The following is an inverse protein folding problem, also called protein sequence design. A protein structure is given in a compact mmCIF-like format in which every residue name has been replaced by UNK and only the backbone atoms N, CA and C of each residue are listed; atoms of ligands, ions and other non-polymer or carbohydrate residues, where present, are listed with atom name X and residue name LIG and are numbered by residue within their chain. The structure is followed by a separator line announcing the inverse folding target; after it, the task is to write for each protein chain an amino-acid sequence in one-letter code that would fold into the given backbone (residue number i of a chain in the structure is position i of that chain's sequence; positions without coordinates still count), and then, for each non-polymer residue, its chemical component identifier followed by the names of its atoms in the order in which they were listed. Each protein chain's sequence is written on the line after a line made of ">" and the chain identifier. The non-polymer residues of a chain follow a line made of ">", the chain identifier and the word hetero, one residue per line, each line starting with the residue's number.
data_IF_529825897922
#
_entry.id   IF_529825897922
#
_cell.length_a   1.000
_cell.length_b   1.000
_cell.length_c   1.000
_cell.angle_alpha   90.00
_cell.angle_beta   90.00
_cell.angle_gamma   90.00
#
_symmetry.space_group_name_H-M   'P 1'
#
loop_
_entity.id
_entity.type
_entity.pdbx_description
1 polymer ?
#
# COMPACT_ATOMS: atom_id res chain seq x y z
N UNK A 1 -6.64 0.31 -9.82
CA UNK A 1 -6.00 1.46 -8.75
C UNK A 1 -4.28 1.05 -9.33
N UNK A 2 -3.83 2.07 -10.05
CA UNK A 2 -1.69 1.51 -10.19
C UNK A 2 -0.96 2.11 -8.81
N UNK A 3 -0.07 1.34 -9.00
CA UNK A 3 1.44 1.58 -8.06
C UNK A 3 1.08 2.82 -7.74
N UNK A 4 1.54 3.46 -8.32
CA UNK A 4 1.57 5.16 -8.34
C UNK A 4 0.56 5.83 -7.56
N UNK A 5 -0.76 5.18 -8.09
CA UNK A 5 -1.52 6.25 -7.07
C UNK A 5 -2.04 6.08 -6.39
N UNK A 6 -2.25 4.33 -5.30
CA UNK A 6 -1.85 4.06 -4.09
C UNK A 6 -0.97 4.84 -3.08
N UNK A 7 0.18 4.99 -3.54
CA UNK A 7 1.56 5.72 -3.20
C UNK A 7 1.03 6.97 -2.75
N UNK A 8 0.64 7.85 -3.99
CA UNK A 8 0.37 9.11 -3.83
C UNK A 8 -0.79 9.53 -2.54
N UNK A 9 -1.80 8.51 -2.97
CA UNK A 9 -2.62 8.78 -1.54
C UNK A 9 -2.34 8.16 -0.55
N UNK A 10 -1.93 6.94 -0.22
CA UNK A 10 -0.63 6.79 1.35
C UNK A 10 0.08 8.27 1.72
N UNK A 11 0.89 8.94 0.87
CA UNK A 11 1.35 10.19 1.56
C UNK A 11 0.58 11.06 1.80
N UNK A 12 -0.97 11.46 1.52
CA UNK A 12 -1.87 12.29 1.43
C UNK A 12 -2.09 11.83 3.39
N UNK A 13 -2.70 10.61 2.98
CA UNK A 13 -2.88 10.12 4.39
C UNK A 13 -2.36 9.95 5.14
N UNK A 14 -1.09 9.53 5.38
CA UNK A 14 -0.10 9.49 6.50
C UNK A 14 0.85 10.83 6.63
N UNK A 15 0.24 11.98 5.56
CA UNK A 15 1.15 13.06 5.80
C UNK A 15 2.51 13.39 5.61
N UNK A 16 2.88 12.55 4.67
CA UNK A 16 4.78 11.96 4.45
C UNK A 16 4.07 13.39 3.34
N UNK A 17 5.90 14.03 4.15
CA UNK A 17 6.56 15.05 2.96
C UNK A 17 7.46 14.21 2.04
N UNK A 18 6.99 14.69 0.33
CA UNK A 18 7.99 14.85 -0.23
C UNK A 18 8.33 15.76 -1.42
N UNK A 19 9.59 15.89 -1.96
CA UNK A 19 9.94 16.37 -2.20
C UNK A 19 9.41 16.93 -4.30
N UNK A 20 9.38 18.06 -4.39
CA UNK A 20 9.18 18.25 -5.77
C UNK A 20 9.97 17.19 -7.19
N UNK A 21 8.91 16.67 -8.11
CA UNK A 21 9.92 15.96 -8.79
C UNK A 21 11.30 17.21 -9.73
N UNK A 22 12.25 15.95 -9.92
CA UNK A 22 13.24 16.54 -11.12
C UNK A 22 12.90 16.90 -12.21
N UNK A 23 13.60 17.81 -13.51
CA UNK A 23 13.04 17.58 -14.63
C UNK A 23 13.49 16.42 -15.34
N UNK A 24 12.86 16.06 -15.74
CA UNK A 24 12.78 14.51 -16.31
C UNK A 24 12.62 13.16 -15.65
N UNK A 25 12.72 13.14 -14.34
CA UNK A 25 11.83 12.51 -13.45
C UNK A 25 10.25 12.09 -13.28
N UNK A 26 9.88 10.43 -13.61
CA UNK A 26 8.70 10.68 -13.15
C UNK A 26 8.01 10.96 -11.83
N UNK A 27 6.65 11.88 -12.61
CA UNK A 27 6.42 12.64 -11.11
C UNK A 27 6.25 11.66 -9.80
N UNK A 28 6.24 10.51 -9.74
CA UNK A 28 5.56 9.89 -8.21
C UNK A 28 6.84 9.05 -7.94
N UNK A 29 8.24 9.95 -8.52
CA UNK A 29 9.70 9.03 -8.22
C UNK A 29 9.69 9.84 -7.07
N UNK A 30 9.65 11.16 -5.89
CA UNK A 30 9.89 11.05 -4.77
C UNK A 30 9.15 10.83 -3.41
N UNK A 31 7.64 9.69 -3.96
CA UNK A 31 7.12 9.38 -3.50
C UNK A 31 7.60 7.79 -2.86
N UNK A 32 7.82 7.40 -3.85
CA UNK A 32 9.10 5.97 -4.44
C UNK A 32 10.52 5.96 -2.94
N UNK A 33 10.76 7.30 -2.98
CA UNK A 33 12.24 7.45 -2.35
C UNK A 33 11.75 7.69 -1.14
N UNK A 34 10.46 8.19 -0.68
CA UNK A 34 9.80 8.05 0.74
C UNK A 34 9.56 6.67 0.99
N UNK A 35 8.64 5.94 0.18
CA UNK A 35 8.79 4.39 0.87
C UNK A 35 9.50 3.33 0.43
N UNK A 36 10.72 3.83 0.39
CA UNK A 36 12.23 3.35 0.14
C UNK A 36 12.78 3.39 1.56
N UNK A 37 13.14 4.48 2.04
CA UNK A 37 13.10 4.34 3.60
C UNK A 37 12.76 3.22 4.59
N UNK A 38 11.40 2.83 4.41
CA UNK A 38 10.77 2.01 4.78
C UNK A 38 10.83 0.83 4.74
N UNK A 39 11.83 0.47 3.18
CA UNK A 39 11.77 -1.05 2.54
C UNK A 39 10.84 -1.67 2.35
N UNK A 40 9.59 -0.77 2.05
CA UNK A 40 8.52 -1.17 0.95
C UNK A 40 8.90 -2.28 -0.39
N UNK A 41 8.24 -2.84 -0.54
CA UNK A 41 8.93 -3.80 -1.59
C UNK A 41 8.00 -3.32 -3.03
N UNK A 42 7.83 -2.05 -3.86
CA UNK A 42 7.70 -1.58 -4.17
C UNK A 42 8.51 -2.35 -5.97
N UNK A 43 7.55 -2.61 -7.08
CA UNK A 43 8.10 -2.85 -8.34
C UNK A 43 8.63 -1.68 -8.90
N UNK A 44 8.22 -0.34 -8.60
CA UNK A 44 8.12 0.63 -9.64
C UNK A 44 9.85 1.19 -9.02
N UNK A 45 10.26 0.85 -8.13
CA UNK A 45 11.84 1.36 -8.22
C UNK A 45 12.76 0.74 -9.40
N UNK A 46 12.65 -0.11 -9.80
CA UNK A 46 13.28 -0.71 -11.26
C UNK A 46 13.03 -0.20 -12.13
N UNK A 47 11.62 0.69 -12.30
CA UNK A 47 10.86 0.53 -14.02
C UNK A 47 10.07 1.32 -13.75
N UNK A 48 9.67 2.79 -14.74
CA UNK A 48 8.96 3.87 -14.65
C UNK A 48 7.55 3.41 -15.30
N UNK A 49 7.66 1.97 -15.99
CA UNK A 49 6.39 1.53 -16.67
C UNK A 49 5.41 0.41 -15.40
N UNK A 50 6.55 -0.14 -14.66
CA UNK A 50 5.65 -0.24 -13.09
C UNK A 50 5.07 0.09 -12.29
N UNK A 51 5.77 1.70 -12.09
CA UNK A 51 4.58 2.34 -11.28
C UNK A 51 3.13 3.04 -12.11
N UNK A 52 3.09 2.21 -13.52
CA UNK A 52 1.90 2.49 -14.05
C UNK A 52 1.06 1.38 -13.89
N UNK A 53 1.78 0.16 -13.27
CA UNK A 53 0.47 -1.09 -13.73
C UNK A 53 -0.44 -1.55 -12.34
N UNK A 54 -1.73 -1.99 -12.63
CA UNK A 54 -2.32 -2.33 -11.48
C UNK A 54 -1.98 -2.74 -10.12
N UNK A 55 -1.95 -2.31 -9.11
CA UNK A 55 -1.78 -2.90 -8.03
C UNK A 55 -2.61 -4.06 -7.67
N UNK A 56 -2.35 -4.90 -6.69
CA UNK A 56 -2.83 -6.52 -6.19
C UNK A 56 -3.17 -5.53 -5.06
N UNK A 57 -4.66 -6.75 -4.60
CA UNK A 57 -4.58 -6.83 -2.82
C UNK A 57 -3.68 -7.28 -2.20
N UNK A 58 -2.95 -8.03 -2.64
CA UNK A 58 -1.53 -8.69 -2.02
C UNK A 58 -0.79 -7.80 -1.72
N UNK A 59 -0.48 -6.87 -3.15
CA UNK A 59 0.71 -6.02 -2.78
C UNK A 59 -0.16 -4.55 -2.04
N UNK A 60 -0.99 -4.08 -1.92
CA UNK A 60 -1.42 -3.54 -0.96
C UNK A 60 -1.16 -3.74 1.02
N UNK A 61 -1.64 -5.23 1.02
CA UNK A 61 -1.59 -5.87 2.16
C UNK A 61 0.25 -5.74 2.38
N UNK A 62 1.11 -6.12 1.64
CA UNK A 62 2.53 -5.79 2.09
C UNK A 62 3.29 -4.61 2.27
N UNK A 63 2.66 -3.95 1.56
CA UNK A 63 2.68 -2.47 1.73
C UNK A 63 2.54 -1.61 2.91
N UNK A 64 0.94 -1.81 3.38
CA UNK A 64 1.21 -1.55 4.85
C UNK A 64 1.55 -2.62 6.03
N UNK A 65 1.00 -3.54 5.59
CA UNK A 65 2.48 -4.51 6.77
C UNK A 65 4.01 -4.11 6.68
N UNK A 66 4.49 -3.70 5.41
CA UNK A 66 5.80 -3.38 5.54
C UNK A 66 5.65 -1.60 6.67
N UNK A 67 4.83 -1.18 5.85
CA UNK A 67 4.51 0.52 7.09
C UNK A 67 4.39 0.28 8.46
N UNK A 68 3.27 -0.68 9.08
CA UNK A 68 3.12 -0.70 10.21
C UNK A 68 4.19 -1.97 11.01
N UNK A 69 4.63 -2.42 10.47
CA UNK A 69 5.84 -3.98 11.18
C UNK A 69 6.81 -4.17 10.70
N UNK A 70 7.16 -3.96 9.50
CA UNK A 70 8.25 -4.07 8.99
C UNK A 70 8.00 -5.46 7.99
N UNK A 71 6.92 -6.19 8.02
CA UNK A 71 6.82 -7.61 7.54
C UNK A 71 6.17 -7.11 6.23
N UNK A 72 6.84 -8.22 5.19
CA UNK A 72 6.81 -8.01 3.64
C UNK A 72 6.35 -9.70 3.23
N UNK A 73 6.14 -10.67 4.18
CA UNK A 73 5.61 -11.56 3.70
C UNK A 73 4.62 -11.26 3.05
N UNK A 74 3.85 -12.05 2.12
CA UNK A 74 2.41 -12.03 1.66
C UNK A 74 1.53 -12.51 2.54
N UNK A 75 1.63 -13.87 3.06
CA UNK A 75 0.38 -14.59 4.18
C UNK A 75 0.30 -13.85 5.20
N UNK A 76 2.01 -13.32 5.88
CA UNK A 76 1.73 -12.50 6.94
C UNK A 76 0.95 -10.85 6.71
N UNK A 77 1.28 -10.43 6.13
CA UNK A 77 0.86 -9.13 5.02
C UNK A 77 -0.45 -9.38 5.20
N UNK A 78 -1.33 -10.33 5.16
CA UNK A 78 -2.50 -10.62 4.68
C UNK A 78 -3.41 -10.65 6.11
N UNK A 79 -2.32 -11.70 7.21
CA UNK A 79 -3.19 -11.83 8.56
C UNK A 79 -3.09 -10.22 9.09
N UNK A 80 -1.86 -9.80 9.01
CA UNK A 80 -1.85 -8.67 9.70
C UNK A 80 -2.88 -7.70 9.43
N UNK A 81 -3.57 -7.71 7.46
CA UNK A 81 -4.66 -6.80 7.64
C UNK A 81 -6.16 -7.30 8.29
N UNK A 82 -6.12 -8.37 9.31
CA UNK A 82 -7.26 -8.67 9.16
C UNK A 82 -6.81 -8.53 10.93
N UNK A 83 -5.73 -8.74 11.50
CA UNK A 83 -5.39 -8.54 13.09
C UNK A 83 -5.63 -7.07 13.28
N UNK A 84 -5.03 -6.24 12.40
CA UNK A 84 -5.52 -4.49 12.49
C UNK A 84 -7.08 -3.74 11.90
N UNK A 85 -7.96 -4.63 11.78
CA UNK A 85 -9.02 -4.61 11.28
C UNK A 85 -9.02 -3.64 10.11
N UNK A 86 -7.76 -3.81 8.97
CA UNK A 86 -7.61 -2.99 7.72
C UNK A 86 -8.86 -3.87 6.91
N UNK A 87 -9.24 -5.04 7.02
CA UNK A 87 -10.08 -6.03 6.35
C UNK A 87 -10.87 -6.84 7.17
N UNK A 88 -11.90 -7.24 6.15
CA UNK A 88 -12.56 -8.08 6.69
C UNK A 88 -13.16 -9.49 5.85
N UNK A 89 -11.90 -8.89 4.86
CA UNK A 89 -12.21 -10.75 3.77
C UNK A 89 -13.00 -10.24 2.65
N UNK A 90 -13.70 -10.89 1.83
CA UNK A 90 -14.83 -10.86 0.98
C UNK A 90 -16.00 -11.54 1.78
N UNK A 91 -15.72 -12.94 2.39
CA UNK A 91 -16.94 -13.39 3.32
C UNK A 91 -16.88 -13.30 4.69
N UNK A 92 -16.04 -12.56 5.43
CA UNK A 92 -15.83 -12.87 6.52
C UNK A 92 -14.83 -14.17 7.27
N UNK A 93 -14.65 -14.70 6.36
CA UNK A 93 -14.03 -16.41 7.19
C UNK A 93 -12.40 -15.75 7.45
N UNK A 94 -11.73 -14.42 6.90
CA UNK A 94 -10.56 -14.03 7.22
C UNK A 94 -9.29 -14.73 6.63
N UNK A 95 -9.75 -15.76 5.98
CA UNK A 95 -8.43 -16.70 5.34
C UNK A 95 -7.68 -15.81 4.23
N UNK A 96 -6.38 -16.49 3.71
CA UNK A 96 -5.80 -16.00 3.14
C UNK A 96 -6.71 -15.84 1.39
N UNK A 97 -7.01 -16.98 0.74
CA UNK A 97 -8.08 -16.77 -0.17
C UNK A 97 -9.28 -15.90 -0.18
N UNK A 98 -10.03 -16.10 1.39
CA UNK A 98 -10.92 -15.03 1.81
C UNK A 98 -10.39 -13.62 1.26
N UNK A 99 -9.24 -13.21 1.35
CA UNK A 99 -9.00 -12.10 1.07
C UNK A 99 -8.88 -11.67 -0.35
N UNK A 100 -8.63 -12.48 -1.42
CA UNK A 100 -8.41 -12.11 -2.11
C UNK A 100 -7.00 -11.71 -3.02
N UNK A 101 -6.00 -12.08 -2.70
CA UNK A 101 -4.51 -11.25 -2.90
C UNK A 101 -4.59 -11.08 -3.99
N UNK A 102 -4.76 -11.89 -5.08
CA UNK A 102 -4.61 -11.82 -6.37
C UNK A 102 -5.08 -10.83 -7.10
N UNK A 103 -6.31 -10.40 -6.46
CA UNK A 103 -7.53 -9.11 -7.03
C UNK A 103 -6.13 -8.04 -8.02
N UNK A 104 -7.05 -7.29 -8.72
CA UNK A 104 -7.04 -6.31 -8.94
C UNK A 104 -7.59 -5.14 -8.13
N UNK A 105 -6.97 -3.93 -7.49
CA UNK A 105 -7.22 -3.19 -6.19
C UNK A 105 -8.50 -2.12 -7.28
N UNK A 106 -9.86 -1.75 -6.82
CA UNK A 106 -10.24 -0.84 -7.40
C UNK A 106 -9.57 0.85 -6.57
N UNK A 107 -9.97 1.80 -7.08
CA UNK A 107 -9.91 3.29 -6.38
C UNK A 107 -10.47 3.45 -5.09
N UNK A 108 -12.03 3.48 -5.07
CA UNK A 108 -12.56 2.90 -3.97
C UNK A 108 -11.81 2.20 -2.88
N UNK A 109 -11.52 1.04 -3.41
CA UNK A 109 -11.37 -0.60 -2.35
C UNK A 109 -9.91 0.28 -1.44
N UNK A 110 -8.53 0.90 -2.58
CA UNK A 110 -8.11 1.70 -2.07
C UNK A 110 -8.13 2.93 -0.74
N UNK A 111 -8.80 3.71 -1.13
CA UNK A 111 -9.29 4.42 -0.63
C UNK A 111 -9.88 3.89 1.11
N UNK A 112 -10.61 3.22 0.97
CA UNK A 112 -10.78 1.93 2.38
C UNK A 112 -10.26 1.75 3.06
N UNK A 113 -9.26 1.10 2.42
CA UNK A 113 -7.84 0.65 3.44
C UNK A 113 -6.98 1.92 3.61
N UNK A 114 -6.75 3.14 3.09
CA UNK A 114 -6.08 4.12 3.53
C UNK A 114 -6.96 4.46 4.57
N UNK A 115 -7.74 4.66 4.44
CA UNK A 115 -8.65 5.42 5.82
C UNK A 115 -8.93 4.44 7.00
N UNK A 116 -8.34 3.66 6.92
CA UNK A 116 -8.52 2.37 8.10
C UNK A 116 -7.29 2.46 8.41
N UNK A 117 -5.95 2.51 7.76
CA UNK A 117 -4.80 2.76 8.26
C UNK A 117 -4.70 3.79 9.40
N UNK A 118 -5.28 5.03 7.86
CA UNK A 118 -4.84 6.22 9.38
C UNK A 118 -5.87 6.84 10.32
N UNK A 119 -7.03 5.63 10.41
CA UNK A 119 -7.21 5.48 11.74
C UNK A 119 -6.43 4.40 12.85
N UNK A 120 -5.80 4.12 12.62
CA UNK A 120 -5.02 3.03 13.35
C UNK A 120 -3.82 3.65 13.55
N UNK A 121 -3.24 4.39 12.23
CA UNK A 121 -1.85 5.19 12.57
C UNK A 121 -1.76 6.64 14.08
N UNK A 122 -2.93 6.59 13.40
CA UNK A 122 -2.95 7.72 14.84
C UNK A 122 -3.43 7.29 16.35
N UNK A 123 -3.92 6.34 16.31
CA UNK A 123 -3.76 5.56 17.40
C UNK A 123 -2.76 4.91 17.81
N UNK A 124 -1.50 4.57 17.48
CA UNK A 124 -0.23 4.05 17.77
C UNK A 124 0.64 5.63 18.17
N UNK A 125 0.07 6.59 17.92
CA UNK A 125 1.02 7.96 18.40
C UNK A 125 0.48 8.25 19.80
#
# INVERSE_FOLDING_TARGET
>A
MTEKLTLHVACIYMKFSTREANKGEHWAQPMYEVFHTFKVPLNGYNSDAMKNKPLTRGGVAQIFSTLLKGESDLHKAVQLMYDYGLSTGRTGKKTFEDYGANDYLTRAQATVFLKRLDAKWKGTK
#
